data_IF_450257578636
#
_entry.id   IF_450257578636
#
_cell.length_a   1.000
_cell.length_b   1.000
_cell.length_c   1.000
_cell.angle_alpha   90.00
_cell.angle_beta   90.00
_cell.angle_gamma   90.00
#
_symmetry.space_group_name_H-M   'P 1'
#
loop_
_entity.id
_entity.type
_entity.pdbx_description
1 polymer ?
#
# COMPACT_ATOMS: atom_id res chain seq x y z
N UNK A 1 17.53 -12.89 -10.20
CA UNK A 1 17.23 -13.03 -8.39
C UNK A 1 15.96 -12.81 -8.17
N UNK A 2 14.93 -12.06 -8.29
CA UNK A 2 13.28 -11.73 -7.56
C UNK A 2 12.67 -12.85 -8.25
N UNK A 3 12.49 -13.40 -8.84
CA UNK A 3 11.48 -14.57 -9.38
C UNK A 3 12.12 -15.90 -8.64
N UNK A 4 13.33 -15.92 -8.29
CA UNK A 4 13.64 -17.39 -7.39
C UNK A 4 13.36 -17.05 -5.53
N UNK A 5 13.21 -15.76 -5.42
CA UNK A 5 13.46 -15.47 -3.95
C UNK A 5 11.92 -15.37 -3.48
N UNK A 6 10.59 -15.19 -4.74
CA UNK A 6 9.43 -15.47 -5.15
C UNK A 6 9.04 -16.70 -4.81
N UNK A 7 9.45 -17.41 -5.44
CA UNK A 7 9.29 -19.23 -5.44
C UNK A 7 9.14 -19.06 -4.49
N UNK A 8 10.68 -19.07 -3.42
CA UNK A 8 10.81 -19.30 -2.14
C UNK A 8 10.17 -19.45 -1.34
N UNK A 9 10.12 -17.50 -1.31
CA UNK A 9 8.78 -17.53 -0.29
C UNK A 9 7.59 -17.74 -0.73
N UNK A 10 6.99 -18.25 -1.54
CA UNK A 10 5.76 -18.70 -1.78
C UNK A 10 5.63 -20.17 -1.35
N UNK A 11 6.96 -21.17 -1.58
CA UNK A 11 6.63 -22.44 -0.33
C UNK A 11 6.65 -22.35 0.79
N UNK A 12 6.98 -20.69 1.40
CA UNK A 12 7.15 -20.92 2.50
C UNK A 12 6.52 -20.07 3.99
N UNK A 13 5.20 -19.06 3.37
CA UNK A 13 4.44 -18.63 3.82
C UNK A 13 3.55 -19.71 4.17
N UNK A 14 3.47 -19.47 5.55
CA UNK A 14 2.47 -20.25 6.58
C UNK A 14 0.72 -19.89 5.17
N UNK A 15 0.25 -20.94 5.36
CA UNK A 15 -1.36 -21.16 5.22
C UNK A 15 -2.03 -21.97 5.89
N UNK A 16 -3.39 -21.19 6.79
CA UNK A 16 -3.93 -21.25 7.50
C UNK A 16 -6.18 -21.35 6.94
N UNK A 17 -6.44 -21.82 7.34
CA UNK A 17 -8.14 -22.07 6.90
C UNK A 17 -8.49 -20.74 6.59
N UNK A 18 -7.86 -19.45 7.24
CA UNK A 18 -8.69 -18.29 6.79
C UNK A 18 -8.27 -17.60 6.21
N UNK A 19 -7.15 -18.14 5.15
CA UNK A 19 -6.62 -17.09 3.87
C UNK A 19 -7.08 -17.80 3.16
N UNK A 20 -8.00 -17.34 2.14
CA UNK A 20 -8.72 -18.20 0.66
C UNK A 20 -8.01 -17.67 -0.23
N UNK A 21 -6.88 -16.52 -0.34
CA UNK A 21 -5.99 -16.46 -1.01
C UNK A 21 -4.95 -15.54 -0.97
N UNK A 22 -3.48 -16.93 -1.47
CA UNK A 22 -1.83 -16.22 -0.69
C UNK A 22 -1.37 -15.40 -1.68
N UNK A 23 -0.16 -15.64 -1.75
CA UNK A 23 0.68 -14.90 -2.38
C UNK A 23 0.96 -14.98 -3.90
N UNK A 24 -0.08 -15.75 -4.60
CA UNK A 24 -0.16 -15.68 -5.88
C UNK A 24 -0.92 -14.60 -6.97
N UNK A 25 -1.39 -13.83 -5.63
CA UNK A 25 -2.77 -12.92 -7.18
C UNK A 25 -2.28 -11.31 -6.63
N UNK A 26 -2.95 -10.44 -7.15
CA UNK A 26 -2.38 -9.14 -7.01
C UNK A 26 -2.75 -8.40 -5.11
N UNK A 27 -3.59 -8.97 -4.49
CA UNK A 27 -3.90 -9.74 -2.91
C UNK A 27 -3.99 -10.42 -2.01
N UNK A 28 -3.79 -10.55 -1.05
CA UNK A 28 -4.49 -11.46 -0.21
C UNK A 28 -5.63 -11.44 0.08
N UNK A 29 -6.31 -12.48 0.07
CA UNK A 29 -7.92 -12.67 0.54
C UNK A 29 -8.14 -13.46 2.07
N UNK A 30 -8.25 -13.09 3.11
CA UNK A 30 -8.77 -13.22 4.26
C UNK A 30 -10.15 -13.47 4.87
N UNK A 31 -10.49 -14.66 5.42
CA UNK A 31 -11.87 -14.67 5.98
C UNK A 31 -11.55 -14.39 7.35
N UNK A 32 -12.55 -13.43 7.83
CA UNK A 32 -12.61 -13.05 9.19
C UNK A 32 -13.62 -12.96 9.74
N UNK A 33 -14.35 -14.31 9.16
CA UNK A 33 -16.12 -14.88 9.77
C UNK A 33 -16.86 -13.80 9.89
N UNK A 34 -16.94 -13.19 9.33
CA UNK A 34 -17.96 -11.23 9.14
C UNK A 34 -19.14 -11.65 8.19
N UNK A 35 -18.99 -12.55 6.90
CA UNK A 35 -19.70 -12.78 5.52
C UNK A 35 -19.26 -12.03 4.99
N UNK A 36 -17.88 -11.36 5.14
CA UNK A 36 -17.13 -10.69 3.74
C UNK A 36 -15.84 -11.18 4.21
N UNK A 37 -14.71 -10.85 2.88
CA UNK A 37 -13.69 -11.35 2.81
C UNK A 37 -12.68 -10.00 3.23
N UNK A 38 -11.67 -9.99 3.44
CA UNK A 38 -11.19 -9.37 3.73
C UNK A 38 -10.27 -9.43 2.37
N UNK A 39 -9.46 -8.16 2.15
CA UNK A 39 -8.69 -8.28 1.25
C UNK A 39 -7.71 -7.16 1.43
N UNK A 40 -6.25 -7.68 0.89
CA UNK A 40 -5.46 -7.41 1.54
C UNK A 40 -3.85 -7.11 0.76
N UNK A 41 -3.37 -5.70 0.35
CA UNK A 41 -2.63 -5.74 -0.34
C UNK A 41 -1.42 -4.62 -0.19
N UNK A 42 -0.25 -4.66 -0.27
CA UNK A 42 1.13 -3.74 -0.19
C UNK A 42 1.79 -3.16 -1.05
N UNK A 43 2.25 -1.98 -1.72
CA UNK A 43 2.83 -1.57 -2.40
C UNK A 43 4.22 -0.63 -1.98
N UNK A 44 5.27 -0.96 -2.03
CA UNK A 44 6.52 -0.45 -2.33
C UNK A 44 6.71 0.32 -3.22
N UNK A 45 7.30 2.10 -2.91
CA UNK A 45 7.48 2.75 -3.72
C UNK A 45 9.12 3.54 -3.41
N UNK A 46 9.74 3.77 -4.18
CA UNK A 46 10.81 4.55 -3.78
C UNK A 46 11.11 5.97 -4.32
N UNK A 47 11.13 6.77 -4.47
CA UNK A 47 12.06 7.62 -5.24
C UNK A 47 13.12 7.26 -5.79
N UNK A 48 13.59 7.43 -7.34
CA UNK A 48 14.48 7.32 -8.43
C UNK A 48 14.03 5.96 -8.95
N UNK A 49 12.95 4.95 -8.35
CA UNK A 49 12.92 3.72 -8.75
C UNK A 49 11.07 3.98 -9.80
N UNK A 50 10.32 4.52 -9.05
CA UNK A 50 8.79 4.66 -9.39
C UNK A 50 8.17 6.08 -10.13
N UNK A 51 9.22 6.82 -9.54
CA UNK A 51 9.47 8.06 -9.45
C UNK A 51 10.46 9.13 -9.28
N UNK A 52 10.28 10.60 -9.56
CA UNK A 52 11.34 11.03 -9.06
C UNK A 52 10.79 12.34 -8.51
N UNK A 53 11.26 12.73 -7.36
CA UNK A 53 10.17 13.59 -6.26
C UNK A 53 11.09 15.13 -7.02
N UNK A 54 12.55 15.00 -7.18
CA UNK A 54 12.32 16.57 -7.53
C UNK A 54 11.55 17.04 -8.76
N UNK A 55 11.20 16.27 -9.57
CA UNK A 55 10.49 16.71 -10.95
C UNK A 55 9.02 16.93 -10.62
N UNK A 56 8.49 16.06 -9.56
CA UNK A 56 6.72 16.55 -9.45
C UNK A 56 6.58 17.56 -8.14
N UNK A 57 5.32 17.82 -8.09
CA UNK A 57 4.64 18.25 -6.96
C UNK A 57 4.91 16.62 -5.99
N UNK A 58 5.04 16.98 -4.57
CA UNK A 58 5.24 16.14 -3.97
C UNK A 58 3.54 15.31 -3.22
N UNK A 59 2.54 16.41 -3.81
CA UNK A 59 1.50 15.92 -3.62
C UNK A 59 0.66 14.99 -4.62
N UNK A 60 1.11 15.07 -6.09
CA UNK A 60 0.96 14.05 -7.44
C UNK A 60 2.07 12.82 -6.67
N UNK A 61 3.25 12.87 -5.95
CA UNK A 61 3.76 11.58 -5.39
C UNK A 61 3.13 10.83 -4.68
N UNK A 62 2.48 11.32 -3.89
CA UNK A 62 1.39 10.51 -3.00
C UNK A 62 -0.08 10.12 -3.53
N UNK A 63 -0.39 10.36 -3.99
CA UNK A 63 -1.29 10.60 -4.74
C UNK A 63 -1.15 9.18 -5.49
N UNK A 64 0.18 8.83 -6.60
CA UNK A 64 0.36 7.97 -6.92
C UNK A 64 0.60 6.75 -6.51
N UNK A 65 1.43 7.07 -5.00
CA UNK A 65 1.98 5.83 -3.74
C UNK A 65 0.22 5.31 -3.97
N UNK A 66 -0.91 6.20 -3.26
CA UNK A 66 -2.05 5.53 -3.16
C UNK A 66 -2.51 4.97 -4.00
N UNK A 67 -2.63 5.55 -5.17
CA UNK A 67 -3.34 4.94 -6.22
C UNK A 67 -3.34 4.00 -6.79
N UNK A 68 -1.84 3.29 -6.56
CA UNK A 68 -1.66 1.58 -7.12
C UNK A 68 -2.23 0.87 -6.23
N UNK A 69 -2.14 1.70 -4.63
CA UNK A 69 -2.42 0.51 -3.28
C UNK A 69 -4.20 0.00 -4.24
N UNK A 70 -5.16 0.82 -4.46
CA UNK A 70 -6.28 1.42 -4.35
C UNK A 70 -6.59 0.48 -5.89
N UNK A 71 -5.94 0.43 -6.84
CA UNK A 71 -5.89 -0.18 -7.88
C UNK A 71 -5.78 -2.28 -8.21
N UNK A 72 -4.96 -2.40 -6.93
CA UNK A 72 -4.43 -3.64 -6.80
C UNK A 72 -6.21 -4.35 -5.70
N UNK A 73 -6.56 -3.28 -5.12
CA UNK A 73 -8.08 -3.87 -4.34
C UNK A 73 -9.16 -3.26 -5.10
N UNK A 74 -9.45 -2.73 -6.57
CA UNK A 74 -9.90 -2.49 -7.17
C UNK A 74 -10.18 -4.13 -7.92
N UNK A 75 -8.44 -4.55 -8.59
CA UNK A 75 -8.78 -5.74 -9.08
C UNK A 75 -9.17 -6.82 -8.78
N UNK A 76 -9.14 -6.53 -7.45
CA UNK A 76 -9.84 -8.04 -7.04
C UNK A 76 -11.21 -7.75 -6.52
N UNK A 77 -11.77 -6.90 -7.30
CA UNK A 77 -13.64 -6.57 -7.03
C UNK A 77 -14.05 -6.04 -5.65
N UNK A 78 -12.80 -5.96 -4.98
CA UNK A 78 -13.17 -5.13 -3.53
C UNK A 78 -13.77 -3.67 -3.24
N UNK A 79 -13.85 -3.18 -2.24
CA UNK A 79 -13.96 -1.97 -1.69
C UNK A 79 -12.90 -1.42 -0.64
N UNK A 80 -12.48 -0.51 -0.75
CA UNK A 80 -11.18 -0.12 0.17
C UNK A 80 -11.95 0.61 0.96
N UNK A 81 -11.10 0.39 2.34
CA UNK A 81 -11.64 0.51 3.64
C UNK A 81 -10.66 0.80 4.72
N UNK A 82 -9.07 0.71 4.41
CA UNK A 82 -8.24 1.18 5.32
C UNK A 82 -7.04 1.22 4.98
N UNK A 83 -6.12 1.96 5.26
CA UNK A 83 -4.85 2.15 4.99
C UNK A 83 -3.57 2.59 5.91
N UNK A 84 -2.54 1.29 5.89
CA UNK A 84 -1.43 1.80 6.65
C UNK A 84 -0.38 2.46 6.29
N UNK A 85 0.39 3.30 6.37
CA UNK A 85 1.14 4.04 5.61
C UNK A 85 2.52 4.16 6.47
N UNK A 86 3.51 3.46 5.76
CA UNK A 86 4.85 3.32 6.46
C UNK A 86 5.88 4.37 5.69
N UNK A 87 6.53 5.23 5.94
CA UNK A 87 7.60 6.52 5.48
C UNK A 87 8.56 5.72 5.83
N UNK A 88 10.22 6.15 5.02
CA UNK A 88 11.17 6.45 5.19
C UNK A 88 11.59 8.19 4.50
N UNK A 89 11.40 9.21 5.22
CA UNK A 89 11.59 10.45 4.77
C UNK A 89 12.89 10.72 4.51
N UNK A 90 13.90 11.20 3.89
CA UNK A 90 15.19 12.03 3.88
C UNK A 90 15.07 13.11 4.71
N UNK A 91 16.29 12.99 5.17
CA UNK A 91 16.84 14.22 6.20
C UNK A 91 16.54 15.65 5.43
N UNK A 92 17.05 15.60 4.15
CA UNK A 92 16.60 16.98 3.61
C UNK A 92 15.06 17.65 3.53
N UNK A 93 14.22 17.18 4.02
CA UNK A 93 12.90 17.25 3.81
C UNK A 93 12.27 17.72 5.30
N UNK A 94 11.72 18.99 4.61
CA UNK A 94 10.82 19.88 5.71
C UNK A 94 9.60 19.12 6.01
N UNK A 95 9.37 19.42 7.05
CA UNK A 95 7.56 18.92 7.83
C UNK A 95 6.79 19.39 6.64
N UNK A 96 6.95 20.60 6.25
CA UNK A 96 5.87 20.43 4.74
C UNK A 96 6.01 19.90 3.73
N UNK A 97 7.04 19.86 3.32
CA UNK A 97 7.26 18.43 2.38
C UNK A 97 6.47 17.33 2.74
N UNK A 98 6.56 16.88 3.51
CA UNK A 98 6.27 15.30 4.17
C UNK A 98 4.51 15.70 4.37
N UNK A 99 3.97 16.96 4.83
CA UNK A 99 2.46 17.15 4.83
C UNK A 99 2.04 16.92 3.43
N UNK A 100 2.74 17.50 2.78
CA UNK A 100 2.53 17.39 1.02
C UNK A 100 2.07 15.99 0.52
N UNK A 101 3.32 15.13 0.76
CA UNK A 101 3.19 14.22 0.25
C UNK A 101 1.73 13.62 0.62
N UNK A 102 1.92 13.93 1.81
CA UNK A 102 0.23 13.10 2.69
C UNK A 102 -0.59 13.30 2.35
N UNK A 103 -1.20 14.62 2.15
CA UNK A 103 -2.57 15.80 1.34
C UNK A 103 -2.34 14.66 -0.03
N UNK A 104 -1.71 14.20 -0.58
CA UNK A 104 -1.77 13.31 -1.92
C UNK A 104 -2.75 12.42 -1.26
N UNK A 105 -1.65 11.37 -0.46
CA UNK A 105 -2.50 10.26 0.06
C UNK A 105 -3.47 10.21 0.73
N UNK A 106 -4.29 11.12 1.38
CA UNK A 106 -5.34 11.51 1.86
C UNK A 106 -6.46 11.90 1.16
N UNK A 107 -6.30 12.96 -0.21
CA UNK A 107 -7.33 13.07 -1.52
C UNK A 107 -7.58 11.92 -1.82
N UNK A 108 -6.47 11.44 -2.37
CA UNK A 108 -7.36 9.88 -3.03
C UNK A 108 -7.87 8.71 -2.56
N UNK A 109 -7.56 8.58 -1.50
CA UNK A 109 -7.80 7.37 -0.51
C UNK A 109 -9.61 7.86 -0.15
N UNK A 110 -9.79 9.36 0.75
CA UNK A 110 -11.24 10.17 0.76
C UNK A 110 -12.17 9.76 -0.41
N UNK A 111 -11.32 9.79 -1.82
CA UNK A 111 -12.49 10.05 -3.14
C UNK A 111 -13.23 8.69 -3.18
N UNK A 112 -11.92 7.60 -2.42
CA UNK A 112 -12.71 6.19 -3.17
C UNK A 112 -12.94 5.39 -1.78
N UNK A 113 -13.52 6.36 -0.46
CA UNK A 113 -13.97 5.91 1.21
C UNK A 113 -13.19 5.54 1.49
N UNK A 114 -11.64 5.89 1.40
CA UNK A 114 -10.55 4.96 2.36
C UNK A 114 -10.25 5.44 3.07
N UNK A 115 -9.73 4.77 4.70
CA UNK A 115 -9.44 6.07 5.64
C UNK A 115 -7.86 4.99 6.19
N UNK A 116 -7.18 6.56 5.76
CA UNK A 116 -6.00 5.90 6.80
C UNK A 116 -5.66 6.19 8.48
N UNK A 117 -5.50 4.94 8.75
CA UNK A 117 -5.57 4.41 10.40
C UNK A 117 -4.64 4.78 10.97
N UNK A 118 -3.47 4.55 10.44
CA UNK A 118 -1.97 4.08 10.92
C UNK A 118 -0.98 3.83 9.88
N UNK A 119 0.35 3.99 10.81
CA UNK A 119 1.27 3.73 9.81
C UNK A 119 2.64 3.81 10.67
N UNK A 120 3.67 4.03 10.14
CA UNK A 120 5.17 4.23 10.95
C UNK A 120 6.12 5.40 10.19
N UNK A 121 6.56 6.15 10.92
CA UNK A 121 7.71 7.31 10.10
C UNK A 121 9.09 6.68 10.55
N UNK A 122 9.87 6.85 9.71
CA UNK A 122 11.27 6.64 9.91
C UNK A 122 12.00 8.24 9.11
N UNK A 123 13.39 8.47 9.42
CA UNK A 123 13.47 9.54 8.92
C UNK A 123 15.29 8.96 8.58
N UNK A 124 16.15 9.14 7.44
CA UNK A 124 17.28 8.31 6.64
C UNK A 124 17.91 9.46 5.91
N UNK A 125 19.70 9.22 5.51
CA UNK A 125 20.24 9.74 4.43
C UNK A 125 19.48 9.61 3.17
N UNK A 126 18.51 8.75 2.72
CA UNK A 126 18.49 8.15 1.78
C UNK A 126 17.26 8.77 0.89
N UNK A 127 16.97 8.61 -0.44
CA UNK A 127 15.80 9.15 -1.17
C UNK A 127 14.43 8.46 -0.77
N UNK A 128 13.21 9.20 -0.28
CA UNK A 128 11.66 8.62 -0.35
C UNK A 128 11.48 7.36 -0.55
N UNK A 129 11.29 6.30 0.72
CA UNK A 129 10.84 5.06 0.18
C UNK A 129 9.23 5.22 0.83
N UNK A 130 8.23 4.79 0.32
CA UNK A 130 6.77 4.35 0.98
C UNK A 130 6.26 3.41 0.82
N UNK A 131 5.89 2.58 1.56
CA UNK A 131 4.98 1.43 1.54
C UNK A 131 3.59 1.59 2.52
N UNK A 132 2.47 1.28 1.54
CA UNK A 132 1.41 1.10 1.77
C UNK A 132 0.74 -0.08 2.15
N UNK A 133 -0.03 -0.12 2.77
CA UNK A 133 -1.11 -1.26 3.22
C UNK A 133 -2.60 -1.27 2.88
N UNK A 134 -3.03 -1.62 1.98
CA UNK A 134 -4.26 -1.37 2.13
C UNK A 134 -5.53 -2.42 2.02
N UNK A 135 -6.33 -2.13 3.15
CA UNK A 135 -7.48 -3.31 3.53
C UNK A 135 -8.44 -2.76 2.79
N UNK A 136 -9.00 -3.88 2.16
CA UNK A 136 -10.54 -3.79 1.61
C UNK A 136 -11.56 -5.38 1.66
N UNK A 137 -12.90 -4.93 1.67
CA UNK A 137 -13.84 -6.40 1.72
C UNK A 137 -14.37 -6.50 0.29
N UNK A 138 -14.68 -7.36 0.40
CA UNK A 138 -15.77 -7.93 -0.94
C UNK A 138 -16.18 -9.60 -0.27
N UNK A 139 -17.76 -9.33 -0.71
CA UNK A 139 -18.82 -10.30 -0.41
C UNK A 139 -18.44 -11.43 -0.53
N UNK A 140 -19.15 -12.56 0.32
CA UNK A 140 -18.57 -13.67 0.02
C UNK A 140 -19.61 -13.94 -0.60
N UNK A 141 -19.13 -15.05 -1.97
CA UNK A 141 -20.19 -15.52 -3.06
C UNK A 141 -20.92 -16.52 -2.77
#
# INVERSE_FOLDING_TARGET
>A
MERLFLKWLQSHIGVSEEVVLGPTDDAALVDFESGEHAVLSTDMLMDGVDFVCSDHDLALVGRKCMAVNLSDIAAMGAKPKYALVSLSIPYSWSAADTQKLMEGIFGIARNYGAHVVGGDTNRWKHPLAVSITAIGTVAVI
#
